data_IF_353232714909
#
_entry.id   IF_353232714909
#
_cell.length_a   1.000
_cell.length_b   1.000
_cell.length_c   1.000
_cell.angle_alpha   90.00
_cell.angle_beta   90.00
_cell.angle_gamma   90.00
#
_symmetry.space_group_name_H-M   'P 1'
#
loop_
_entity.id
_entity.type
_entity.pdbx_description
1 polymer ?
#
# COMPACT_ATOMS: atom_id res chain seq x y z
N UNK A 1 14.08 -10.66 -13.51
CA UNK A 1 14.03 -9.30 -12.95
C UNK A 1 14.29 -8.06 -13.28
N UNK A 2 13.86 -7.23 -13.56
CA UNK A 2 14.17 -5.88 -13.92
C UNK A 2 15.31 -5.50 -13.17
N UNK A 3 16.60 -4.41 -13.57
CA UNK A 3 17.52 -4.02 -12.57
C UNK A 3 17.53 -3.28 -11.67
N UNK A 4 16.10 -3.58 -10.23
CA UNK A 4 15.98 -2.47 -9.55
C UNK A 4 16.91 -2.99 -8.77
N UNK A 5 17.46 -1.71 -8.00
CA UNK A 5 18.61 -1.45 -6.83
C UNK A 5 17.83 -2.23 -5.21
N UNK A 6 18.11 -2.89 -4.87
CA UNK A 6 17.34 -3.53 -3.75
C UNK A 6 17.43 -2.69 -2.69
N UNK A 7 16.58 -2.90 -2.03
CA UNK A 7 16.34 -1.89 -0.48
C UNK A 7 16.66 -0.36 -0.89
N UNK A 8 16.03 0.62 -1.97
CA UNK A 8 15.86 1.48 -2.24
C UNK A 8 15.08 2.32 -2.27
N UNK A 9 14.17 3.47 -2.67
CA UNK A 9 12.99 4.07 -2.24
C UNK A 9 12.82 3.31 -4.26
N UNK A 10 11.16 3.13 -3.82
CA UNK A 10 10.70 2.21 -5.22
C UNK A 10 10.90 1.37 -5.83
N UNK A 11 11.75 0.37 -4.84
CA UNK A 11 12.05 -1.11 -4.81
C UNK A 11 10.83 -2.09 -4.69
N UNK A 12 10.16 -2.37 -2.88
CA UNK A 12 9.14 -2.32 -2.72
C UNK A 12 8.01 -2.51 -3.94
N UNK A 13 7.58 -0.83 -4.16
CA UNK A 13 6.17 -0.51 -5.04
C UNK A 13 6.61 -1.45 -6.29
N UNK A 14 7.75 -1.25 -6.68
CA UNK A 14 8.29 -1.81 -8.29
C UNK A 14 7.39 -3.46 -8.31
N UNK A 15 8.16 -4.13 -7.31
CA UNK A 15 8.29 -5.69 -6.63
C UNK A 15 6.28 -5.71 -6.91
N UNK A 16 5.53 -4.53 -6.47
CA UNK A 16 3.88 -5.21 -6.29
C UNK A 16 3.88 -5.18 -7.50
N UNK A 17 4.12 -3.74 -8.63
CA UNK A 17 3.40 -3.81 -9.74
C UNK A 17 4.33 -4.86 -10.74
N UNK A 18 5.07 -5.59 -10.74
CA UNK A 18 5.76 -6.67 -11.59
C UNK A 18 5.00 -7.92 -11.29
N UNK A 19 4.99 -8.37 -9.62
CA UNK A 19 3.93 -9.24 -9.49
C UNK A 19 2.70 -9.51 -10.18
N UNK A 20 1.74 -8.49 -9.78
CA UNK A 20 0.68 -7.67 -10.76
C UNK A 20 0.48 -8.06 -12.31
N UNK A 21 1.54 -7.53 -12.89
CA UNK A 21 1.95 -8.03 -14.07
C UNK A 21 2.35 -9.26 -14.99
N UNK A 22 2.39 -9.94 -13.64
CA UNK A 22 2.45 -11.39 -14.25
C UNK A 22 1.43 -12.13 -13.78
N UNK A 23 0.35 -11.43 -13.00
CA UNK A 23 -0.55 -12.05 -12.43
C UNK A 23 -0.12 -12.75 -10.92
N UNK A 24 0.29 -12.84 -10.51
CA UNK A 24 1.29 -12.89 -9.30
C UNK A 24 -0.04 -12.86 -8.54
N UNK A 25 -0.40 -13.34 -7.60
CA UNK A 25 -1.30 -12.96 -6.17
C UNK A 25 -0.44 -11.93 -5.08
N UNK A 26 -0.99 -11.27 -4.82
CA UNK A 26 -0.55 -9.89 -3.83
C UNK A 26 -2.06 -10.20 -2.56
N UNK A 27 -1.05 -10.35 -1.01
CA UNK A 27 -2.26 -10.57 -0.08
C UNK A 27 -1.69 -9.52 0.87
N UNK A 28 -2.64 -8.63 1.14
CA UNK A 28 -2.22 -7.88 2.21
C UNK A 28 -2.93 -8.51 3.96
N UNK A 29 -1.92 -8.83 4.31
CA UNK A 29 -1.71 -9.41 5.74
C UNK A 29 -2.03 -8.43 6.57
N UNK A 30 -2.23 -7.17 6.66
CA UNK A 30 -1.75 -5.78 7.68
C UNK A 30 -2.55 -6.34 9.24
N UNK A 31 -3.86 -6.73 8.44
CA UNK A 31 -4.96 -7.10 10.06
C UNK A 31 -4.12 -8.56 11.23
N UNK A 32 -2.89 -9.36 10.34
CA UNK A 32 -2.61 -10.77 10.92
C UNK A 32 -1.24 -10.62 11.08
N UNK A 33 -0.12 -9.97 10.70
CA UNK A 33 1.31 -10.00 10.77
C UNK A 33 1.10 -8.05 11.23
N UNK A 34 2.16 -8.30 12.10
CA UNK A 34 2.72 -7.20 12.63
C UNK A 34 3.83 -6.91 12.56
N UNK A 35 3.76 -6.31 11.30
CA UNK A 35 5.62 -5.10 10.82
C UNK A 35 5.91 -4.37 11.70
N UNK A 36 6.94 -4.76 12.34
CA UNK A 36 7.89 -3.74 13.19
C UNK A 36 8.14 -3.18 12.22
N UNK A 37 8.23 -1.52 11.87
CA UNK A 37 9.43 -0.74 11.05
C UNK A 37 10.58 -0.38 12.73
N UNK A 38 11.82 -0.40 12.24
CA UNK A 38 12.73 0.34 13.35
C UNK A 38 13.03 1.55 12.97
N UNK A 39 12.90 2.51 14.39
CA UNK A 39 13.25 3.55 14.62
C UNK A 39 14.69 3.75 14.13
N UNK A 40 15.10 4.49 12.65
CA UNK A 40 16.35 4.52 12.38
C UNK A 40 16.29 5.68 11.68
N UNK A 41 17.39 6.53 12.15
CA UNK A 41 17.44 7.88 11.18
C UNK A 41 18.21 7.47 9.79
N UNK A 42 18.45 7.99 8.91
CA UNK A 42 19.27 8.37 7.49
C UNK A 42 20.54 8.80 7.25
N UNK A 43 21.34 8.57 8.96
CA UNK A 43 22.78 8.92 8.86
C UNK A 43 23.89 8.68 8.52
N UNK A 44 23.19 6.82 8.21
CA UNK A 44 24.06 5.98 7.37
C UNK A 44 24.48 6.31 5.92
N UNK A 45 23.48 7.52 5.74
CA UNK A 45 23.91 7.84 3.96
C UNK A 45 24.10 9.23 3.72
N UNK A 46 25.38 9.78 2.88
CA UNK A 46 25.53 11.29 2.79
C UNK A 46 24.10 11.66 2.38
N UNK A 47 23.94 13.03 3.12
CA UNK A 47 22.55 13.53 2.57
C UNK A 47 21.01 13.46 3.24
N UNK A 48 21.54 12.26 3.80
CA UNK A 48 20.20 11.39 4.81
C UNK A 48 19.25 11.17 3.82
N UNK A 49 17.99 11.58 4.25
CA UNK A 49 16.89 10.97 3.80
C UNK A 49 16.59 11.65 2.26
N UNK A 50 17.21 12.46 2.06
CA UNK A 50 16.66 13.19 0.25
C UNK A 50 17.30 12.62 -0.20
N UNK A 51 18.80 11.72 -0.24
CA UNK A 51 19.09 10.34 -1.04
C UNK A 51 18.81 9.23 -0.91
N UNK A 52 17.82 8.85 0.02
CA UNK A 52 17.01 7.97 -0.08
C UNK A 52 15.81 8.22 -0.64
N UNK A 53 15.29 9.20 -0.75
CA UNK A 53 14.09 9.36 -1.85
C UNK A 53 14.06 9.79 -2.60
N UNK A 54 15.19 10.91 -3.14
CA UNK A 54 15.49 11.57 -4.27
C UNK A 54 16.57 11.11 -4.77
N UNK A 55 17.63 10.31 -4.59
CA UNK A 55 19.26 10.06 -5.10
C UNK A 55 18.48 9.17 -6.17
N UNK A 56 19.92 9.33 -6.82
CA UNK A 56 20.20 8.61 -7.79
C UNK A 56 19.30 7.18 -7.97
N UNK A 57 19.48 6.34 -6.93
CA UNK A 57 18.98 5.14 -7.07
C UNK A 57 17.79 5.07 -6.94
N UNK A 58 16.83 6.04 -6.02
CA UNK A 58 15.66 5.72 -6.48
C UNK A 58 14.88 6.39 -7.43
N UNK A 59 15.71 7.06 -7.87
CA UNK A 59 15.00 7.81 -9.75
C UNK A 59 15.26 6.61 -10.59
N UNK A 60 16.28 5.81 -10.44
CA UNK A 60 16.43 4.85 -11.14
C UNK A 60 15.64 3.88 -11.07
N UNK A 61 15.31 3.49 -9.74
CA UNK A 61 13.51 2.18 -9.74
C UNK A 61 12.38 3.11 -9.91
N UNK A 62 12.26 4.44 -9.97
CA UNK A 62 11.15 5.46 -10.28
C UNK A 62 11.21 5.10 -11.97
N UNK A 63 12.16 5.70 -12.46
CA UNK A 63 12.01 5.28 -14.15
C UNK A 63 12.09 3.60 -14.74
N UNK A 64 12.23 2.45 -13.73
CA UNK A 64 12.00 1.38 -13.80
C UNK A 64 10.43 0.93 -14.11
N UNK A 65 10.04 1.42 -12.58
CA UNK A 65 8.69 1.68 -12.51
C UNK A 65 7.35 2.55 -13.06
N UNK A 66 7.93 3.43 -14.08
CA UNK A 66 7.66 4.16 -15.47
C UNK A 66 7.15 5.17 -14.79
N UNK A 67 7.66 6.22 -13.67
CA UNK A 67 6.73 7.05 -12.95
C UNK A 67 5.88 6.41 -11.74
N UNK A 68 5.73 7.82 -10.63
CA UNK A 68 5.22 7.75 -9.37
C UNK A 68 3.52 7.40 -9.81
N UNK A 69 2.90 7.55 -10.71
CA UNK A 69 0.93 7.17 -11.35
C UNK A 69 1.45 5.28 -11.75
N UNK A 70 2.42 5.15 -11.43
CA UNK A 70 2.70 3.48 -11.84
C UNK A 70 2.85 3.09 -10.76
N UNK A 71 3.45 3.64 -9.66
CA UNK A 71 3.91 2.55 -8.28
C UNK A 71 3.09 2.32 -7.55
N UNK A 72 2.91 0.73 -7.24
CA UNK A 72 2.04 0.13 -7.02
C UNK A 72 2.04 -0.23 -4.98
N UNK A 73 1.19 0.29 -4.30
CA UNK A 73 1.35 -0.33 -2.63
C UNK A 73 0.25 -1.32 -2.41
N UNK A 74 0.10 -1.22 -0.64
CA UNK A 74 -0.91 -2.10 -0.21
C UNK A 74 -2.55 -2.23 -1.13
N UNK A 75 -2.69 -1.25 -1.18
CA UNK A 75 -4.00 -0.62 -1.97
C UNK A 75 -4.29 -1.60 -2.90
N UNK A 76 -3.62 -1.98 -3.56
CA UNK A 76 -3.36 -2.60 -5.01
C UNK A 76 -3.18 -4.33 -4.56
N UNK A 77 -3.37 -4.63 -3.53
CA UNK A 77 -3.40 -6.16 -3.26
C UNK A 77 -4.64 -6.64 -3.56
N UNK A 78 -4.43 -8.41 -4.09
CA UNK A 78 -5.56 -8.75 -4.74
C UNK A 78 -6.92 -9.42 -3.81
N UNK A 79 -5.86 -9.93 -2.54
CA UNK A 79 -6.37 -10.43 -1.73
C UNK A 79 -6.34 -9.11 -0.34
N UNK A 80 -6.85 -9.82 1.01
CA UNK A 80 -6.75 -9.87 2.41
C UNK A 80 -6.82 -11.16 3.19
N UNK A 81 -5.68 -11.18 3.68
CA UNK A 81 -6.30 -12.44 4.67
C UNK A 81 -6.59 -11.23 6.18
N UNK A 82 -7.29 -12.14 7.20
CA UNK A 82 -8.63 -12.01 8.26
C UNK A 82 -8.80 -12.80 9.04
N UNK A 83 -8.51 -13.05 10.48
CA UNK A 83 -8.80 -14.27 11.54
C UNK A 83 -9.60 -14.89 10.92
N UNK A 84 -10.63 -15.00 10.04
CA UNK A 84 -11.46 -15.72 9.47
C UNK A 84 -11.17 -16.87 8.00
N UNK A 85 -10.24 -16.23 7.67
CA UNK A 85 -9.80 -16.42 6.51
C UNK A 85 -9.21 -15.48 5.44
N UNK A 86 -9.44 -15.92 4.04
CA UNK A 86 -8.64 -14.77 2.73
C UNK A 86 -10.04 -14.23 2.19
N UNK A 87 -10.08 -13.19 2.36
CA UNK A 87 -10.98 -12.31 1.00
C UNK A 87 -10.58 -11.79 -0.10
N UNK A 88 -11.16 -11.76 -1.05
CA UNK A 88 -10.82 -10.68 -2.33
C UNK A 88 -11.14 -9.10 -1.71
N UNK A 89 -9.80 -8.48 -2.61
CA UNK A 89 -10.28 -6.83 -1.83
C UNK A 89 -11.16 -6.20 -2.72
N UNK A 90 -11.23 -7.07 -3.63
CA UNK A 90 -13.55 -5.76 -4.24
C UNK A 90 -14.05 -6.64 -3.07
N UNK A 91 -14.52 -7.71 -2.70
CA UNK A 91 -15.41 -8.41 -1.63
C UNK A 91 -15.42 -7.38 -0.46
N UNK A 92 -14.15 -7.29 0.30
CA UNK A 92 -13.72 -6.57 1.54
C UNK A 92 -14.34 -4.81 1.18
N UNK A 93 -14.36 -4.31 0.01
CA UNK A 93 -14.63 -2.90 -0.48
C UNK A 93 -16.30 -2.89 -0.79
N UNK A 94 -16.75 -3.62 -1.26
CA UNK A 94 -17.81 -3.64 -1.29
C UNK A 94 -19.00 -3.62 0.08
N UNK A 95 -18.32 -4.72 0.80
CA UNK A 95 -18.74 -4.37 2.37
C UNK A 95 -18.34 -3.25 3.03
N UNK A 96 -17.72 -2.81 3.18
CA UNK A 96 -17.14 -1.74 3.84
C UNK A 96 -18.21 -0.21 3.35
N UNK A 97 -18.34 -0.14 2.01
CA UNK A 97 -19.34 0.55 1.16
C UNK A 97 -20.47 0.84 1.68
N UNK A 98 -20.96 -0.74 1.91
CA UNK A 98 -22.08 -1.17 2.05
C UNK A 98 -22.46 -0.56 4.00
N UNK A 99 -22.13 -0.87 4.44
CA UNK A 99 -21.76 -0.24 5.99
C UNK A 99 -21.53 0.80 6.40
N UNK A 100 -20.88 1.59 5.39
CA UNK A 100 -20.93 3.16 5.37
C UNK A 100 -21.97 4.06 5.41
N UNK A 101 -22.79 3.23 4.24
CA UNK A 101 -23.90 4.00 3.91
C UNK A 101 -25.39 3.78 4.89
N UNK A 102 -25.39 2.59 5.38
CA UNK A 102 -25.87 2.13 6.60
C UNK A 102 -25.94 2.93 7.81
N UNK A 103 -24.79 3.26 8.23
CA UNK A 103 -24.16 4.17 9.27
C UNK A 103 -24.64 5.72 9.31
N UNK A 104 -24.55 6.05 7.66
CA UNK A 104 -24.98 7.44 7.50
C UNK A 104 -26.13 7.51 7.02
N UNK A 105 -26.83 6.42 6.90
CA UNK A 105 -28.60 6.88 7.28
C UNK A 105 -29.08 6.23 8.07
N UNK A 106 -28.38 5.96 9.71
CA UNK A 106 -29.47 5.63 10.85
C UNK A 106 -28.74 7.44 11.63
N UNK A 107 -27.26 7.82 11.32
CA UNK A 107 -26.97 8.81 11.49
C UNK A 107 -27.86 10.23 11.47
N UNK A 108 -27.72 10.15 9.67
CA UNK A 108 -29.17 11.45 8.96
C UNK A 108 -30.20 11.32 9.50
N UNK A 109 -30.74 10.04 9.76
CA UNK A 109 -32.24 9.61 9.57
C UNK A 109 -32.98 10.09 11.14
N UNK A 110 -32.17 10.35 12.15
CA UNK A 110 -32.44 10.89 13.50
C UNK A 110 -32.62 12.19 13.50
N UNK A 111 -34.24 12.78 14.29
CA UNK A 111 -34.99 14.17 13.95
C UNK A 111 -34.05 15.13 14.74
N UNK A 112 -32.97 14.68 15.33
CA UNK A 112 -31.97 15.46 16.65
C UNK A 112 -30.76 15.94 16.45
N UNK A 113 -30.78 16.73 14.68
CA UNK A 113 -29.58 17.49 14.08
C UNK A 113 -29.94 18.82 14.41
N UNK A 114 -29.78 19.29 15.73
CA UNK A 114 -30.11 21.04 15.99
C UNK A 114 -29.23 20.92 17.28
N UNK A 115 -27.76 21.20 17.47
CA UNK A 115 -26.95 22.17 18.06
C UNK A 115 -25.80 22.63 17.61
#
# INVERSE_FOLDING_TARGET
MPSFIVGRANWDNGLIKLALSRNIPIFDVTTEVLAVHQNHDYSHVKDGKDEIWNGKEANHNLKICGGYENLKNIFHANWRMNQHGLETTEDFIRRALKNKNEYENETFGSPYASF
#
